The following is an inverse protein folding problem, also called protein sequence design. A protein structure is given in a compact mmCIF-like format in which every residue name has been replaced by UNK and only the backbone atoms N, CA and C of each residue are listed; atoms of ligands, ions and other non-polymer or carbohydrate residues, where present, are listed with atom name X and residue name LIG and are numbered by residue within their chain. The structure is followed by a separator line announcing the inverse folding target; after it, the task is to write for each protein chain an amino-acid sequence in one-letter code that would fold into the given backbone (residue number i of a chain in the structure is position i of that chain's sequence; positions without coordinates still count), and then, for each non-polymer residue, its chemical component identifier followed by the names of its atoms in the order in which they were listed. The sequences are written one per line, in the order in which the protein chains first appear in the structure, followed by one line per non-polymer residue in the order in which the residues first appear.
data_IF_696625147091
#
_entry.id   IF_696625147091
#
_cell.length_a   1.000
_cell.length_b   1.000
_cell.length_c   1.000
_cell.angle_alpha   90.00
_cell.angle_beta   90.00
_cell.angle_gamma   90.00
#
_symmetry.space_group_name_H-M   'P 1'
#
loop_
_entity.id
_entity.type
_entity.pdbx_description
1 polymer ?
#
# COMPACT_ATOMS: atom_id res chain seq x y z
N UNK A 1 -10.53 -9.42 27.03
CA UNK A 1 -10.97 -8.93 26.06
C UNK A 1 -12.58 -8.05 25.98
N UNK A 2 -12.81 -7.28 25.44
CA UNK A 2 -14.17 -6.34 25.62
C UNK A 2 -15.04 -7.14 25.78
N UNK A 3 -16.42 -7.27 26.61
CA UNK A 3 -17.64 -8.31 26.28
C UNK A 3 -17.81 -8.14 24.89
N UNK A 4 -17.82 -6.91 23.59
CA UNK A 4 -18.33 -6.24 22.88
C UNK A 4 -18.11 -7.53 21.79
N UNK A 5 -16.83 -7.89 21.71
CA UNK A 5 -16.31 -9.09 20.93
C UNK A 5 -17.10 -10.33 21.05
N UNK A 6 -17.95 -10.61 21.71
CA UNK A 6 -18.73 -12.02 21.51
C UNK A 6 -19.85 -12.00 20.97
N UNK A 7 -20.79 -11.03 20.73
CA UNK A 7 -21.57 -10.75 19.89
C UNK A 7 -21.22 -10.95 18.53
N UNK A 8 -20.25 -10.76 18.25
CA UNK A 8 -19.84 -10.70 16.37
C UNK A 8 -19.39 -12.47 16.36
N UNK A 9 -19.84 -12.57 14.86
CA UNK A 9 -19.42 -14.00 14.27
C UNK A 9 -18.42 -13.92 14.24
N UNK A 10 -17.26 -13.64 14.30
CA UNK A 10 -15.92 -13.45 14.80
C UNK A 10 -15.23 -14.74 14.27
N UNK A 11 -14.71 -15.76 13.17
CA UNK A 11 -14.48 -16.81 12.79
C UNK A 11 -12.76 -17.33 13.15
N UNK A 12 -12.18 -15.81 13.04
CA UNK A 12 -10.63 -15.96 12.90
C UNK A 12 -10.25 -14.77 13.69
N UNK A 13 -9.15 -15.33 14.99
CA UNK A 13 -8.54 -14.52 16.09
C UNK A 13 -6.94 -14.49 15.83
N UNK A 14 -6.37 -13.35 15.55
CA UNK A 14 -4.90 -13.43 15.19
C UNK A 14 -4.18 -12.58 16.81
N UNK A 15 -3.68 -13.15 17.38
CA UNK A 15 -3.01 -12.81 18.85
C UNK A 15 -2.11 -13.27 18.62
N UNK A 16 -0.97 -13.46 17.72
CA UNK A 16 0.45 -13.05 17.83
C UNK A 16 0.74 -12.43 18.16
N UNK A 17 3.06 -12.53 18.65
CA UNK A 17 3.64 -11.56 19.15
C UNK A 17 2.74 -10.67 20.22
N UNK A 18 1.93 -11.25 21.17
CA UNK A 18 1.35 -10.12 22.11
C UNK A 18 2.03 -11.17 23.56
N UNK A 19 1.72 -10.43 24.66
CA UNK A 19 2.33 -11.02 26.07
C UNK A 19 1.22 -11.72 26.34
N UNK A 20 0.63 -12.69 25.92
CA UNK A 20 -0.70 -13.36 26.66
C UNK A 20 -0.15 -14.75 27.18
N UNK A 21 -0.38 -15.00 28.65
CA UNK A 21 0.26 -15.97 29.72
C UNK A 21 -1.26 -16.96 29.45
N UNK A 22 -2.07 -16.52 29.48
CA UNK A 22 -3.41 -17.47 30.18
C UNK A 22 -4.24 -16.77 28.47
N UNK A 23 -4.94 -18.23 28.12
CA UNK A 23 -6.13 -17.76 27.18
C UNK A 23 -7.42 -18.85 27.51
N UNK A 24 -8.75 -17.84 28.01
CA UNK A 24 -9.95 -18.96 28.15
C UNK A 24 -10.29 -19.55 27.52
N UNK A 25 -10.54 -20.77 27.06
CA UNK A 25 -11.25 -21.50 26.12
C UNK A 25 -12.69 -21.22 25.87
N UNK A 26 -12.72 -20.49 26.72
CA UNK A 26 -14.73 -19.87 26.68
C UNK A 26 -14.57 -18.80 25.85
N UNK A 27 -13.49 -18.22 25.51
CA UNK A 27 -13.52 -16.64 24.76
C UNK A 27 -13.18 -17.03 23.13
N UNK A 28 -12.71 -18.55 23.31
CA UNK A 28 -12.34 -18.90 21.71
C UNK A 28 -13.39 -19.62 20.97
N UNK A 29 -14.54 -20.25 21.81
CA UNK A 29 -15.89 -21.24 21.16
C UNK A 29 -16.11 -20.16 20.22
N UNK A 30 -15.83 -21.15 19.39
CA UNK A 30 -16.44 -20.63 17.87
C UNK A 30 -15.60 -20.03 16.55
N UNK A 31 -14.54 -19.41 17.35
CA UNK A 31 -13.17 -19.23 16.25
C UNK A 31 -13.05 -20.92 15.77
N UNK A 32 -13.21 -20.64 14.15
CA UNK A 32 -12.61 -21.76 13.77
C UNK A 32 -11.16 -21.67 13.16
N UNK A 33 -10.48 -20.72 12.98
CA UNK A 33 -8.88 -19.72 12.67
C UNK A 33 -8.34 -18.75 13.94
N UNK A 34 -7.57 -19.65 14.62
CA UNK A 34 -6.68 -18.96 15.93
C UNK A 34 -5.50 -19.28 15.48
N UNK A 35 -4.39 -18.07 15.38
CA UNK A 35 -2.93 -17.71 15.56
C UNK A 35 -2.71 -17.07 17.07
N UNK A 36 -1.99 -17.34 17.80
CA UNK A 36 -1.49 -17.24 18.85
C UNK A 36 0.18 -17.51 18.99
N UNK A 37 1.01 -17.53 17.64
CA UNK A 37 2.49 -17.88 17.70
C UNK A 37 3.25 -16.63 18.66
N UNK A 38 4.14 -17.03 19.03
CA UNK A 38 4.95 -15.88 19.78
C UNK A 38 4.54 -15.34 21.23
N UNK A 39 3.61 -16.30 21.70
CA UNK A 39 3.07 -15.62 22.86
C UNK A 39 3.46 -16.61 24.12
N UNK A 40 3.64 -16.37 25.59
CA UNK A 40 4.63 -17.30 26.93
C UNK A 40 3.42 -17.67 27.37
N UNK A 41 2.23 -18.39 26.40
CA UNK A 41 1.51 -19.51 27.62
C UNK A 41 2.29 -20.39 28.30
N UNK A 42 1.77 -20.58 29.22
CA UNK A 42 1.86 -21.30 30.39
C UNK A 42 0.39 -22.51 30.44
N UNK A 43 0.81 -23.66 29.95
CA UNK A 43 -0.25 -25.00 30.25
C UNK A 43 -0.21 -25.07 31.71
N UNK A 44 -1.34 -25.21 32.51
CA UNK A 44 -1.72 -25.65 33.26
C UNK A 44 -2.47 -27.00 32.86
N UNK A 45 -2.12 -28.21 33.19
CA UNK A 45 -2.37 -29.05 33.49
C UNK A 45 -3.41 -29.27 33.79
N UNK A 46 -4.50 -29.16 33.76
CA UNK A 46 -6.15 -29.62 34.29
C UNK A 46 -6.90 -30.61 33.74
N UNK A 47 -7.04 -32.28 34.32
CA UNK A 47 -7.80 -32.92 33.33
C UNK A 47 -8.87 -32.92 32.68
N UNK A 48 -9.05 -32.61 31.18
CA UNK A 48 -10.00 -32.58 30.55
C UNK A 48 -9.52 -33.07 29.15
N UNK A 49 -10.18 -34.23 28.41
CA UNK A 49 -10.04 -34.69 27.11
C UNK A 49 -10.14 -33.38 26.32
N UNK A 50 -8.94 -32.90 25.66
CA UNK A 50 -8.87 -32.53 24.26
C UNK A 50 -7.07 -32.39 24.31
N UNK A 51 -7.42 -33.77 22.96
CA UNK A 51 -5.94 -33.93 22.41
C UNK A 51 -6.06 -32.79 22.09
N UNK A 52 -4.48 -31.86 22.25
CA UNK A 52 -3.89 -30.91 21.60
C UNK A 52 -3.08 -32.12 20.63
N UNK A 53 -3.18 -32.54 19.48
CA UNK A 53 -2.26 -33.17 18.70
C UNK A 53 -1.17 -31.90 18.05
N UNK A 54 -0.15 -31.80 18.82
CA UNK A 54 0.91 -31.65 18.29
C UNK A 54 1.20 -32.12 16.85
N UNK A 55 0.87 -31.89 15.97
CA UNK A 55 0.86 -33.13 14.64
C UNK A 55 2.30 -32.21 14.11
N UNK A 56 3.57 -32.71 14.82
CA UNK A 56 4.90 -33.06 13.89
C UNK A 56 4.68 -34.11 13.04
N UNK A 57 3.90 -34.80 12.81
CA UNK A 57 3.78 -35.16 11.05
C UNK A 57 3.31 -35.09 9.86
N UNK A 58 2.80 -33.46 9.62
CA UNK A 58 2.46 -33.79 8.13
C UNK A 58 3.14 -32.75 8.14
N UNK A 59 4.38 -32.76 8.04
CA UNK A 59 5.61 -32.10 6.94
C UNK A 59 5.68 -33.01 5.60
N UNK A 60 5.23 -33.89 5.26
CA UNK A 60 5.53 -35.13 3.74
C UNK A 60 4.47 -34.58 2.72
N UNK A 61 3.89 -34.25 2.76
CA UNK A 61 3.12 -33.78 1.33
C UNK A 61 3.52 -32.32 0.36
N UNK A 62 3.46 -32.83 -0.53
CA UNK A 62 3.94 -31.40 -1.28
C UNK A 62 2.69 -30.42 -1.12
N UNK A 63 2.47 -29.96 -0.29
CA UNK A 63 2.16 -28.42 -0.49
C UNK A 63 2.48 -27.64 -1.24
N UNK A 64 2.08 -27.82 -2.65
CA UNK A 64 2.50 -26.76 -3.23
C UNK A 64 2.12 -25.60 -1.87
N UNK A 65 3.30 -24.77 -1.70
CA UNK A 65 3.49 -23.08 -0.99
C UNK A 65 3.50 -22.28 -2.35
N UNK A 66 2.05 -22.52 -2.56
CA UNK A 66 1.75 -21.31 -2.78
C UNK A 66 2.25 -20.02 -2.36
N UNK A 67 3.91 -19.78 -2.51
CA UNK A 67 4.67 -18.63 -2.27
C UNK A 67 3.82 -17.38 -2.12
N UNK A 68 2.84 -17.52 -1.30
CA UNK A 68 2.71 -15.71 -1.15
C UNK A 68 3.98 -14.84 -1.37
N UNK A 69 4.48 -14.52 -2.19
CA UNK A 69 5.75 -13.64 -2.45
C UNK A 69 4.78 -12.80 -2.05
N UNK A 70 5.52 -12.04 -0.51
CA UNK A 70 5.31 -10.82 -0.10
C UNK A 70 5.42 -9.90 -1.78
N UNK A 71 4.70 -9.72 -2.20
CA UNK A 71 4.94 -8.76 -3.16
C UNK A 71 5.05 -6.98 -2.83
N UNK A 72 5.84 -7.31 -2.69
CA UNK A 72 6.52 -5.73 -2.11
C UNK A 72 5.73 -4.39 -3.15
N UNK A 73 5.05 -3.67 -2.52
CA UNK A 73 4.43 -2.86 -3.52
C UNK A 73 5.06 -2.13 -4.02
N UNK A 74 4.79 -1.53 -5.35
CA UNK A 74 5.45 -0.82 -6.19
C UNK A 74 5.26 0.47 -6.88
N UNK A 75 5.71 1.15 -6.29
CA UNK A 75 5.17 2.55 -6.47
C UNK A 75 5.53 3.00 -7.58
N UNK A 76 5.15 3.78 -8.52
CA UNK A 76 5.71 4.72 -9.30
C UNK A 76 5.47 6.14 -9.49
N UNK A 77 5.93 6.81 -9.45
CA UNK A 77 5.91 7.92 -9.49
C UNK A 77 5.94 9.26 -10.78
N UNK A 78 5.12 9.53 -11.03
CA UNK A 78 4.90 10.35 -12.53
C UNK A 78 4.88 12.23 -12.45
N UNK A 79 6.00 12.42 -12.57
CA UNK A 79 6.01 13.81 -12.46
C UNK A 79 6.67 14.88 -13.64
N UNK A 80 6.05 16.59 -13.77
CA UNK A 80 6.93 17.61 -15.01
C UNK A 80 8.33 17.53 -14.00
N UNK A 81 9.45 18.20 -14.35
CA UNK A 81 10.60 18.31 -13.95
C UNK A 81 10.60 19.68 -13.33
N UNK A 82 9.67 20.47 -13.96
CA UNK A 82 9.02 21.76 -13.26
C UNK A 82 8.79 21.77 -11.85
N UNK A 83 7.59 20.65 -11.64
CA UNK A 83 7.27 20.23 -10.30
C UNK A 83 7.65 19.34 -9.44
N UNK A 84 9.13 20.02 -9.22
CA UNK A 84 10.94 18.91 -8.72
C UNK A 84 10.43 19.53 -6.98
N UNK A 85 9.52 20.33 -6.44
CA UNK A 85 9.54 20.59 -5.61
C UNK A 85 8.65 20.38 -5.07
N UNK A 86 7.42 19.69 -5.22
CA UNK A 86 6.10 18.81 -4.98
C UNK A 86 6.96 17.46 -4.85
N UNK A 87 7.16 16.92 -5.93
CA UNK A 87 8.03 16.04 -5.89
C UNK A 87 9.02 15.31 -4.69
N UNK A 88 9.79 16.34 -4.75
CA UNK A 88 10.98 16.31 -2.97
C UNK A 88 10.19 16.33 -2.01
N UNK A 89 9.15 16.83 -1.71
CA UNK A 89 8.33 16.69 -0.36
C UNK A 89 7.21 15.35 -0.08
N UNK A 90 6.90 14.67 -1.61
CA UNK A 90 5.92 13.66 -1.33
C UNK A 90 7.17 12.79 -0.70
N UNK A 91 8.70 12.86 -1.39
CA UNK A 91 9.35 11.32 -1.41
C UNK A 91 9.90 11.76 0.10
N UNK A 92 10.04 12.75 0.87
CA UNK A 92 9.96 13.07 2.30
C UNK A 92 9.12 12.50 3.05
N UNK A 93 7.85 12.49 2.65
CA UNK A 93 6.32 11.95 3.35
C UNK A 93 6.48 10.69 3.18
N UNK A 94 7.04 10.13 1.73
CA UNK A 94 7.20 8.74 1.65
C UNK A 94 8.36 7.83 2.47
N UNK A 95 9.07 8.96 2.72
CA UNK A 95 9.97 7.89 3.77
C UNK A 95 9.92 8.42 5.15
N UNK A 96 9.38 8.91 5.21
CA UNK A 96 8.23 8.37 7.03
C UNK A 96 7.84 7.16 6.76
N UNK A 97 6.74 7.39 5.68
CA UNK A 97 5.77 5.73 5.92
C UNK A 97 6.63 4.56 6.02
N UNK A 98 7.86 4.80 5.07
CA UNK A 98 8.89 3.70 4.94
C UNK A 98 9.35 3.49 5.94
N UNK A 99 10.01 4.41 6.89
CA UNK A 99 10.57 4.14 8.06
C UNK A 99 9.49 3.30 9.24
N UNK A 100 8.00 3.53 8.79
CA UNK A 100 7.39 2.96 9.95
C UNK A 100 6.77 1.66 9.93
N UNK A 101 6.18 1.57 8.41
CA UNK A 101 5.25 0.75 7.84
C UNK A 101 6.43 -0.22 6.58
N UNK A 102 7.43 -0.18 6.28
CA UNK A 102 8.86 -0.49 5.57
C UNK A 102 8.65 -1.47 4.27
N UNK A 103 7.52 -1.47 3.80
CA UNK A 103 7.23 -2.76 2.27
C UNK A 103 6.69 -2.04 0.99
N UNK A 104 7.22 -0.95 0.86
CA UNK A 104 7.27 -0.62 -0.63
C UNK A 104 8.68 0.08 -0.92
N UNK A 105 8.61 -0.02 -2.46
CA UNK A 105 9.53 0.58 -3.33
C UNK A 105 8.97 1.25 -4.20
N UNK A 106 9.42 2.70 -3.77
CA UNK A 106 9.02 3.79 -4.44
C UNK A 106 10.15 3.91 -5.78
N UNK A 107 10.05 4.38 -6.94
CA UNK A 107 10.39 4.21 -8.26
C UNK A 107 10.13 6.07 -9.16
N UNK A 108 11.44 6.67 -9.71
CA UNK A 108 10.63 7.94 -10.39
C UNK A 108 12.22 7.60 -11.48
N UNK A 109 11.80 8.92 -12.51
CA UNK A 109 12.92 8.66 -13.32
C UNK A 109 14.48 9.02 -12.57
N UNK A 110 14.49 9.59 -11.69
CA UNK A 110 16.07 10.25 -10.67
C UNK A 110 16.35 9.01 -10.68
N UNK A 111 16.22 8.06 -10.42
CA UNK A 111 16.51 6.94 -9.86
C UNK A 111 17.23 5.70 -11.34
N UNK A 112 17.31 6.75 -12.72
CA UNK A 112 17.82 5.92 -14.23
C UNK A 112 19.12 6.36 -13.82
N UNK A 113 20.17 5.37 -13.50
CA UNK A 113 21.99 5.78 -13.65
C UNK A 113 22.37 6.11 -14.56
N UNK A 114 23.21 6.88 -14.83
CA UNK A 114 23.93 7.23 -16.02
C UNK A 114 24.26 5.59 -17.59
N UNK A 115 24.34 5.84 -18.63
CA UNK A 115 24.21 4.55 -19.16
C UNK A 115 23.07 3.73 -19.16
N UNK A 116 22.45 4.17 -18.22
CA UNK A 116 21.17 2.77 -18.58
C UNK A 116 20.27 4.00 -19.67
N UNK A 117 19.23 2.86 -20.32
CA UNK A 117 18.30 3.46 -21.15
C UNK A 117 17.27 3.77 -20.77
N UNK A 118 17.12 4.73 -20.64
CA UNK A 118 15.84 5.59 -20.01
C UNK A 118 14.65 5.02 -20.23
N UNK A 119 14.27 4.95 -21.42
CA UNK A 119 12.69 4.24 -21.89
C UNK A 119 12.83 2.86 -21.41
N UNK A 120 13.51 2.20 -21.55
CA UNK A 120 13.94 0.89 -21.05
C UNK A 120 13.43 0.23 -19.42
N UNK A 121 13.83 1.39 -18.65
CA UNK A 121 13.80 1.88 -17.09
C UNK A 121 12.85 2.47 -16.78
N UNK A 122 11.86 3.18 -17.28
CA UNK A 122 10.75 3.30 -17.07
C UNK A 122 9.87 2.58 -17.08
N UNK A 123 9.58 1.67 -18.58
CA UNK A 123 8.77 0.36 -19.10
C UNK A 123 8.52 -0.59 -18.25
N UNK A 124 10.36 -0.88 -17.71
CA UNK A 124 10.80 -1.83 -16.58
C UNK A 124 9.57 -1.30 -15.10
N UNK A 125 9.80 -0.08 -14.51
CA UNK A 125 9.21 0.17 -13.66
C UNK A 125 7.58 -0.04 -13.71
N UNK A 126 7.03 0.63 -14.70
CA UNK A 126 5.58 0.88 -14.92
C UNK A 126 5.35 -0.76 -14.92
N UNK A 127 6.01 -1.89 -15.94
CA UNK A 127 5.38 -3.26 -15.92
C UNK A 127 5.18 -3.71 -14.33
N UNK A 128 5.62 -3.37 -13.20
CA UNK A 128 6.17 -3.53 -12.22
C UNK A 128 5.11 -3.00 -11.04
N UNK A 129 4.32 -1.67 -11.07
CA UNK A 129 4.04 -0.82 -10.63
C UNK A 129 2.85 -1.41 -10.46
N UNK A 130 2.05 -1.12 -9.04
CA UNK A 130 0.90 -1.66 -8.21
C UNK A 130 -0.03 -0.15 -8.08
N UNK A 131 0.99 0.66 -7.90
CA UNK A 131 0.55 2.08 -7.51
C UNK A 131 0.92 2.92 -8.61
N UNK A 132 0.35 3.91 -8.81
CA UNK A 132 0.95 5.54 -9.78
C UNK A 132 0.71 6.64 -9.15
N UNK A 133 1.78 7.42 -8.51
CA UNK A 133 1.23 8.52 -8.50
C UNK A 133 1.56 9.83 -8.98
N UNK A 134 0.51 10.20 -9.37
CA UNK A 134 0.92 11.47 -10.51
C UNK A 134 0.65 12.65 -10.27
N UNK A 135 2.19 13.94 -10.03
CA UNK A 135 1.83 14.61 -9.62
C UNK A 135 1.53 15.67 -10.89
N UNK A 136 0.36 16.34 -10.84
CA UNK A 136 -0.20 16.85 -12.18
C UNK A 136 -0.35 18.43 -11.82
N UNK A 137 -0.22 18.76 -12.97
CA UNK A 137 0.07 20.25 -12.98
C UNK A 137 -0.19 20.76 -14.91
N UNK A 138 -0.56 21.99 -15.25
CA UNK A 138 0.03 22.05 -16.60
C UNK A 138 1.03 21.55 -17.08
N UNK A 139 1.85 21.43 -16.62
CA UNK A 139 3.25 21.17 -17.14
C UNK A 139 3.54 19.60 -17.32
N UNK A 140 2.53 18.86 -16.33
CA UNK A 140 2.80 17.64 -16.37
C UNK A 140 1.64 17.05 -17.86
N UNK A 141 0.66 17.88 -17.52
CA UNK A 141 -0.13 17.59 -18.98
C UNK A 141 0.32 18.45 -20.44
N UNK A 142 1.53 18.92 -20.20
CA UNK A 142 2.00 19.24 -21.66
C UNK A 142 3.13 18.34 -21.95
N UNK A 143 3.22 18.19 -21.03
CA UNK A 143 4.76 17.03 -21.89
C UNK A 143 4.48 15.97 -22.48
N UNK A 144 4.91 16.00 -23.78
CA UNK A 144 4.85 14.93 -24.62
C UNK A 144 5.60 14.00 -24.31
N UNK A 145 5.99 13.52 -23.37
CA UNK A 145 6.92 12.78 -22.86
C UNK A 145 6.09 11.80 -22.15
N UNK A 146 5.24 12.45 -20.92
CA UNK A 146 4.34 11.85 -20.07
C UNK A 146 3.11 11.12 -21.22
N UNK A 147 2.53 12.10 -21.59
CA UNK A 147 1.45 11.43 -22.37
C UNK A 147 1.79 10.35 -23.27
N UNK A 148 2.42 10.81 -23.75
CA UNK A 148 2.87 9.37 -25.31
C UNK A 148 3.91 8.14 -24.59
N UNK A 149 4.42 8.37 -23.17
CA UNK A 149 4.95 7.21 -22.71
C UNK A 149 4.86 6.22 -21.39
N UNK A 150 4.03 6.89 -20.33
CA UNK A 150 3.99 7.02 -19.27
C UNK A 150 2.53 6.73 -19.15
N UNK A 151 1.53 7.66 -19.32
CA UNK A 151 0.65 7.81 -18.82
C UNK A 151 -0.30 6.60 -19.59
N UNK A 152 -0.28 6.31 -20.76
CA UNK A 152 -1.36 5.17 -21.82
C UNK A 152 -1.06 3.68 -21.42
N UNK A 153 0.32 3.32 -20.59
CA UNK A 153 0.14 2.35 -20.00
C UNK A 153 0.09 2.06 -18.34
N UNK A 154 -0.09 3.31 -18.18
CA UNK A 154 -0.41 3.62 -16.79
C UNK A 154 -2.21 2.93 -16.43
N UNK A 155 -2.45 4.05 -17.90
CA UNK A 155 -4.27 4.04 -17.73
C UNK A 155 -4.67 2.89 -18.28
N UNK A 156 -3.80 1.90 -19.35
CA UNK A 156 -4.47 0.78 -19.59
C UNK A 156 -4.33 -0.48 -18.21
N UNK A 157 -3.00 -0.42 -17.56
CA UNK A 157 -2.84 -0.97 -16.15
C UNK A 157 -4.20 -0.73 -15.22
N UNK A 158 -4.63 0.73 -15.46
CA UNK A 158 -5.59 0.60 -14.09
C UNK A 158 -6.78 -0.03 -15.06
N UNK A 159 -7.44 0.18 -16.09
CA UNK A 159 -8.29 -0.53 -16.50
C UNK A 159 -8.43 -1.57 -16.58
N UNK A 160 -6.82 -2.39 -16.26
CA UNK A 160 -6.91 -4.02 -16.17
C UNK A 160 -7.05 -4.21 -14.67
N UNK A 161 -7.29 -3.75 -13.18
CA UNK A 161 -6.86 -3.73 -12.00
C UNK A 161 -5.86 -4.10 -11.65
N UNK A 162 -4.62 -3.63 -11.99
CA UNK A 162 -3.63 -4.08 -12.01
C UNK A 162 -2.60 -2.76 -11.33
N UNK A 163 -3.71 -1.97 -11.14
CA UNK A 163 -2.80 -0.37 -10.38
C UNK A 163 -3.33 0.55 -10.67
N UNK A 164 -3.30 0.59 -9.01
CA UNK A 164 -3.80 1.94 -8.32
C UNK A 164 -3.56 3.13 -8.94
N UNK A 165 -4.11 4.09 -9.36
CA UNK A 165 -3.51 5.53 -9.82
C UNK A 165 -4.24 6.37 -9.20
N UNK A 166 -3.39 7.13 -7.76
CA UNK A 166 -3.59 8.18 -6.76
C UNK A 166 -2.73 9.85 -8.01
N UNK A 167 -4.34 10.58 -8.19
CA UNK A 167 -4.00 11.81 -9.00
C UNK A 167 -3.50 13.01 -7.37
N UNK A 168 -2.31 13.24 -7.49
CA UNK A 168 -2.41 15.08 -6.67
C UNK A 168 -2.07 15.72 -7.37
N UNK A 169 -2.82 16.45 -7.31
CA UNK A 169 -3.26 18.12 -7.94
C UNK A 169 -2.53 19.40 -7.55
N UNK A 170 -1.05 19.05 -8.24
CA UNK A 170 -0.26 20.41 -7.36
C UNK A 170 -0.56 21.92 -7.94
N UNK A 171 -0.75 21.81 -9.40
CA UNK A 171 -1.12 23.28 -9.61
C UNK A 171 -2.20 23.41 -10.31
N UNK A 172 -2.99 24.45 -10.82
CA UNK A 172 -4.04 24.59 -11.85
C UNK A 172 -3.84 24.25 -12.77
N UNK A 173 -4.87 23.10 -13.41
CA UNK A 173 -4.54 22.35 -14.69
C UNK A 173 -5.77 22.53 -15.42
N UNK A 174 -6.01 21.53 -16.60
CA UNK A 174 -7.09 20.97 -17.03
C UNK A 174 -7.40 19.62 -16.95
N UNK A 175 -7.36 19.68 -16.01
CA UNK A 175 -7.08 18.00 -15.42
C UNK A 175 -8.93 17.42 -15.31
N UNK A 176 -10.12 17.89 -15.02
CA UNK A 176 -11.13 17.63 -15.00
C UNK A 176 -11.57 17.37 -16.52
N UNK A 177 -10.67 17.70 -17.53
CA UNK A 177 -11.20 17.31 -19.28
C UNK A 177 -9.85 16.52 -19.89
N UNK A 178 -9.14 15.90 -18.90
CA UNK A 178 -8.45 14.66 -19.39
C UNK A 178 -8.88 13.42 -19.08
N UNK A 179 -8.57 12.33 -19.58
CA UNK A 179 -9.08 10.79 -18.97
C UNK A 179 -8.49 10.86 -17.57
N UNK A 180 -7.41 11.50 -16.63
CA UNK A 180 -7.35 11.46 -15.79
C UNK A 180 -8.59 11.88 -14.42
N UNK A 181 -9.11 12.79 -15.32
CA UNK A 181 -10.43 13.32 -14.65
C UNK A 181 -11.69 12.44 -14.19
N UNK A 182 -11.46 11.10 -14.56
CA UNK A 182 -12.25 10.10 -14.59
C UNK A 182 -11.85 9.01 -13.30
N UNK A 183 -10.46 10.18 -12.40
CA UNK A 183 -10.30 9.12 -11.22
C UNK A 183 -10.23 10.17 -10.20
N UNK A 184 -10.42 9.48 -9.37
CA UNK A 184 -10.68 10.44 -7.76
C UNK A 184 -9.43 10.93 -7.21
N UNK A 185 -9.24 12.30 -7.42
CA UNK A 185 -7.66 13.16 -6.95
C UNK A 185 -8.03 12.92 -5.73
N UNK A 186 -6.65 12.91 -4.98
CA UNK A 186 -6.19 13.14 -3.64
C UNK A 186 -6.82 14.32 -2.72
N UNK A 187 -6.46 15.56 -3.90
CA UNK A 187 -6.72 16.84 -3.19
C UNK A 187 -8.06 16.79 -4.26
N UNK A 188 -9.05 18.49 -3.59
CA UNK A 188 -9.79 19.05 -4.59
C UNK A 188 -9.51 19.70 -6.00
N UNK A 189 -10.33 18.77 -6.66
CA UNK A 189 -9.72 19.88 -7.96
C UNK A 189 -9.67 21.44 -8.29
N UNK A 190 -10.34 21.74 -7.36
CA UNK A 190 -10.96 23.72 -6.91
C UNK A 190 -9.72 24.08 -6.06
N UNK A 191 -8.85 23.25 -5.57
CA UNK A 191 -8.14 23.70 -4.47
C UNK A 191 -6.92 22.84 -4.76
N UNK A 192 -5.87 23.45 -5.32
CA UNK A 192 -4.35 22.76 -5.85
C UNK A 192 -3.02 23.01 -4.88
N UNK A 193 -2.52 22.38 -4.84
CA UNK A 193 -1.67 22.24 -3.72
C UNK A 193 -0.98 23.79 -3.77
N UNK A 194 -0.51 24.91 -4.84
CA UNK A 194 -0.11 25.70 -4.91
C UNK A 194 -0.58 26.47 -4.58
N UNK A 195 -2.24 26.91 -4.30
CA UNK A 195 -3.19 27.68 -3.94
C UNK A 195 -3.40 27.38 -2.36
N UNK A 196 -2.72 26.69 -1.67
CA UNK A 196 -2.86 26.18 0.15
C UNK A 196 -1.27 27.04 0.28
N UNK A 197 -1.72 27.10 1.72
CA UNK A 197 -0.71 27.59 2.59
C UNK A 197 -0.07 26.15 2.85
N UNK A 198 1.34 26.10 3.12
CA UNK A 198 2.04 24.73 3.93
C UNK A 198 1.48 24.36 4.63
N UNK A 199 1.03 25.07 5.67
CA UNK A 199 -0.16 23.45 6.77
C UNK A 199 -0.80 22.44 5.95
N UNK A 200 -1.87 23.30 5.00
CA UNK A 200 -2.89 22.85 4.80
C UNK A 200 -1.97 21.57 3.41
N UNK A 201 -1.10 22.27 2.54
CA UNK A 201 -0.37 21.13 1.76
C UNK A 201 0.20 20.09 2.63
N UNK A 202 0.91 20.50 3.50
CA UNK A 202 1.27 19.17 4.14
C UNK A 202 0.01 17.84 4.42
N UNK A 203 -1.01 18.75 4.99
CA UNK A 203 -2.07 17.60 5.39
C UNK A 203 -2.54 16.94 4.08
N UNK A 204 -2.63 17.29 2.84
CA UNK A 204 -2.64 16.52 1.46
C UNK A 204 -1.53 15.34 1.38
N UNK A 205 -0.55 15.91 1.64
CA UNK A 205 0.60 14.91 2.13
C UNK A 205 0.26 13.82 2.48
N UNK A 206 -0.25 14.07 4.02
CA UNK A 206 -1.12 12.87 4.86
C UNK A 206 -1.57 11.82 4.39
N UNK A 207 -3.01 12.78 3.52
CA UNK A 207 -3.81 12.34 2.85
C UNK A 207 -3.37 10.98 1.74
N UNK A 208 -2.61 11.83 1.26
CA UNK A 208 -1.70 10.77 0.39
C UNK A 208 -1.22 9.37 0.81
N UNK A 209 -0.63 9.45 1.74
CA UNK A 209 0.24 8.53 2.28
C UNK A 209 -0.33 7.71 3.63
N UNK A 210 -1.44 8.17 3.73
CA UNK A 210 -2.66 7.20 4.53
C UNK A 210 -3.19 6.30 3.51
N UNK A 211 -3.54 7.01 2.37
CA UNK A 211 -3.89 6.05 1.17
C UNK A 211 -3.02 5.31 0.72
N UNK A 212 -1.65 5.27 0.93
CA UNK A 212 -0.73 4.59 -0.19
C UNK A 212 -1.22 2.98 1.54
N UNK A 213 -0.46 3.80 2.40
CA UNK A 213 -0.84 2.83 3.45
C UNK A 213 -1.75 1.72 3.41
N UNK A 214 -3.44 2.26 3.46
CA UNK A 214 -4.49 1.49 2.93
C UNK A 214 -4.42 1.08 2.04
N UNK A 215 -4.10 0.71 1.04
CA UNK A 215 -3.59 -0.17 -0.47
C UNK A 215 -2.50 -0.97 0.16
N UNK A 216 -1.27 -0.77 0.39
CA UNK A 216 -0.44 -1.30 1.07
C UNK A 216 -0.90 -2.32 1.88
N UNK A 217 -1.76 -2.03 3.01
CA UNK A 217 -2.12 -3.04 3.86
C UNK A 217 -3.50 -3.99 3.60
N UNK A 218 -4.32 -3.87 2.45
CA UNK A 218 -5.31 -4.35 1.91
C UNK A 218 -4.54 -5.63 1.38
N UNK A 219 -3.36 -5.62 0.61
CA UNK A 219 -2.65 -7.06 0.22
C UNK A 219 -2.20 -8.11 0.84
N UNK A 220 -2.13 -7.57 2.37
CA UNK A 220 -1.96 -8.65 2.87
C UNK A 220 -2.85 -9.30 3.71
#
# INVERSE_FOLDING_TARGET
LPKQILDSKITTLILSKNKIEHLDESLISGITKLDIVDNPLTSKKEQGNVKIEQNKELVNAPIKKKTIMNKKNKIFISYSHADSAYFDRLITHLKVLKNYNGEFEEWSDRKILAGQKWKEEITKALKKANIAILLVSTDFLASDFIQRNELPPILKKAAEEDTTILCLLVEPSLFEKTELGDFQAINDPKTTLSELEKSAQERIYLKLVEEIERITSSCN
#
